data_IF_087040792164
#
_entry.id   IF_087040792164
#
_cell.length_a   1.000
_cell.length_b   1.000
_cell.length_c   1.000
_cell.angle_alpha   90.00
_cell.angle_beta   90.00
_cell.angle_gamma   90.00
#
_symmetry.space_group_name_H-M   'P 1'
#
loop_
_entity.id
_entity.type
_entity.pdbx_description
1 polymer ?
#
# COMPACT_ATOMS: atom_id res chain seq x y z
N UNK A 1 -26.10 5.08 5.91
CA UNK A 1 -24.71 5.08 4.70
C UNK A 1 -24.40 3.84 4.38
N UNK A 2 -24.80 2.61 3.84
CA UNK A 2 -25.03 1.14 3.69
C UNK A 2 -23.37 0.73 4.26
N UNK A 3 -23.90 -0.55 5.02
CA UNK A 3 -22.80 -1.44 6.00
C UNK A 3 -22.15 -2.04 5.19
N UNK A 4 -20.67 -1.39 3.91
CA UNK A 4 -20.30 -2.88 3.33
C UNK A 4 -18.94 -3.33 3.72
N UNK A 5 -19.44 -3.88 4.63
CA UNK A 5 -18.27 -5.10 5.15
C UNK A 5 -17.59 -6.21 4.40
N UNK A 6 -17.31 -5.41 3.06
CA UNK A 6 -16.90 -6.18 1.96
C UNK A 6 -15.44 -5.45 1.73
N UNK A 7 -14.73 -6.29 1.15
CA UNK A 7 -13.37 -5.49 -0.15
C UNK A 7 -13.70 -5.50 -1.27
N UNK A 8 -13.18 -5.69 -2.04
CA UNK A 8 -13.04 -6.04 -3.41
C UNK A 8 -11.38 -6.63 -3.60
N UNK A 9 -11.23 -7.90 -4.04
CA UNK A 9 -9.51 -8.21 -4.16
C UNK A 9 -9.90 -8.75 -5.70
N UNK A 10 -8.61 -8.27 -6.67
CA UNK A 10 -8.39 -9.16 -7.82
C UNK A 10 -7.61 -9.97 -7.81
N UNK A 11 -6.62 -9.91 -6.79
CA UNK A 11 -5.48 -11.56 -6.53
C UNK A 11 -5.00 -11.16 -5.37
N UNK A 12 -4.75 -12.52 -4.64
CA UNK A 12 -3.53 -12.43 -3.56
C UNK A 12 -2.79 -13.93 -3.22
N UNK A 13 -1.38 -13.58 -3.03
CA UNK A 13 -1.13 -14.91 -2.78
C UNK A 13 1.00 -14.35 -2.71
N UNK A 14 1.78 -15.36 -2.98
CA UNK A 14 3.42 -14.72 -2.44
C UNK A 14 3.92 -14.28 -3.73
N UNK A 15 3.86 -13.32 -3.58
CA UNK A 15 4.49 -11.77 -4.83
C UNK A 15 5.96 -12.02 -4.72
N UNK A 16 6.93 -11.88 -5.56
CA UNK A 16 8.22 -11.93 -5.54
C UNK A 16 8.57 -10.73 -6.34
N UNK A 17 7.78 -9.72 -6.95
CA UNK A 17 8.15 -8.50 -7.28
C UNK A 17 8.62 -7.43 -6.66
N UNK A 18 7.98 -7.52 -5.31
CA UNK A 18 8.60 -6.24 -4.53
C UNK A 18 10.01 -5.86 -4.07
N UNK A 19 10.01 -4.96 -3.16
CA UNK A 19 11.57 -5.30 -2.53
C UNK A 19 12.33 -5.86 -1.86
N UNK A 20 13.56 -6.43 -2.34
CA UNK A 20 14.40 -7.16 -1.69
C UNK A 20 14.11 -7.39 -0.43
N UNK A 21 14.15 -6.38 0.45
CA UNK A 21 13.99 -6.82 2.08
C UNK A 21 12.48 -7.29 2.50
N UNK A 22 11.24 -6.88 1.06
CA UNK A 22 10.19 -7.42 1.24
C UNK A 22 9.99 -8.96 0.95
N UNK A 23 10.82 -9.53 0.05
CA UNK A 23 10.55 -10.75 -1.03
C UNK A 23 11.46 -11.39 -0.71
N UNK A 24 12.78 -11.64 -0.20
CA UNK A 24 13.95 -12.39 0.01
C UNK A 24 13.37 -14.07 -0.81
N UNK A 25 13.41 -14.70 -0.43
CA UNK A 25 12.95 -16.18 -1.08
C UNK A 25 12.00 -16.69 -0.63
N UNK A 26 10.85 -16.16 0.07
CA UNK A 26 9.67 -16.68 0.38
C UNK A 26 8.61 -16.10 0.31
N UNK A 27 8.32 -14.56 -0.36
CA UNK A 27 7.49 -13.76 -1.03
C UNK A 27 7.43 -12.95 0.06
N UNK A 28 6.46 -11.65 -0.72
CA UNK A 28 5.30 -11.02 0.04
C UNK A 28 3.90 -11.53 -0.14
N UNK A 29 3.06 -11.96 1.17
CA UNK A 29 1.67 -12.42 1.27
C UNK A 29 0.83 -11.11 0.39
N UNK A 30 1.07 -10.66 -1.29
CA UNK A 30 0.59 -9.50 -1.20
C UNK A 30 -0.70 -9.62 -1.65
N UNK A 31 -1.78 -8.49 -1.50
CA UNK A 31 -3.84 -8.28 -1.92
C UNK A 31 -3.53 -7.47 -2.89
N UNK A 32 -4.08 -7.54 -3.56
CA UNK A 32 -4.09 -6.88 -4.59
C UNK A 32 -5.76 -6.15 -4.36
N UNK A 33 -6.12 -5.04 -3.90
CA UNK A 33 -7.40 -4.32 -3.95
C UNK A 33 -7.55 -3.43 -5.35
N UNK A 34 -9.11 -3.97 -5.45
CA UNK A 34 -9.76 -3.22 -6.75
C UNK A 34 -10.06 -1.88 -6.42
N UNK A 35 -9.90 -0.97 -7.10
CA UNK A 35 -10.12 0.59 -7.21
C UNK A 35 -8.75 1.53 -6.87
N UNK A 36 -8.49 2.48 -7.07
CA UNK A 36 -7.80 3.36 -6.98
C UNK A 36 -8.14 5.32 -6.73
N UNK A 37 -7.67 5.72 -5.61
CA UNK A 37 -7.99 6.99 -5.60
C UNK A 37 -7.40 7.98 -6.04
N UNK A 38 -6.26 7.06 -6.98
CA UNK A 38 -6.00 7.84 -8.52
C UNK A 38 -6.17 7.60 -9.60
N UNK A 39 -5.84 8.17 -11.06
CA UNK A 39 -5.82 7.58 -12.42
C UNK A 39 -4.95 7.90 -13.64
N UNK A 40 -3.96 7.57 -12.87
CA UNK A 40 -2.43 7.20 -13.81
C UNK A 40 -2.90 6.67 -15.33
N UNK A 41 -2.67 7.53 -15.81
CA UNK A 41 -2.82 6.80 -17.58
C UNK A 41 -1.74 5.70 -17.56
N UNK A 42 -0.53 5.61 -16.74
CA UNK A 42 0.74 4.95 -16.85
C UNK A 42 0.51 3.37 -16.01
N UNK A 43 -1.18 3.34 -15.36
CA UNK A 43 -0.92 2.24 -14.47
C UNK A 43 -0.82 1.13 -14.80
N UNK A 44 0.47 0.46 -14.39
CA UNK A 44 0.65 -0.82 -14.58
C UNK A 44 -0.79 -2.42 -14.10
N UNK A 45 -1.58 -1.86 -13.28
CA UNK A 45 -2.82 -2.29 -12.66
C UNK A 45 -3.90 -1.51 -13.15
N UNK A 46 -3.75 -1.11 -14.13
CA UNK A 46 -5.22 -0.53 -14.77
C UNK A 46 -6.52 -1.39 -14.85
N UNK A 47 -6.20 -2.34 -15.00
CA UNK A 47 -7.37 -3.82 -15.73
C UNK A 47 -7.80 -3.77 -13.73
N UNK A 48 -7.28 -3.18 -13.26
CA UNK A 48 -7.83 -3.53 -11.45
C UNK A 48 -8.12 -2.02 -10.64
N UNK A 49 -7.50 -1.00 -10.82
CA UNK A 49 -7.80 0.26 -10.77
C UNK A 49 -9.08 0.97 -11.31
N UNK A 50 -9.30 1.02 -12.32
CA UNK A 50 -9.55 2.06 -13.02
C UNK A 50 -11.10 1.06 -14.41
N UNK A 51 -9.99 0.26 -14.80
CA UNK A 51 -10.92 -0.36 -15.86
C UNK A 51 -12.14 -1.54 -15.15
N UNK A 52 -13.31 -0.90 -15.65
CA UNK A 52 -14.35 -2.65 -15.57
C UNK A 52 -14.23 -3.46 -14.07
N UNK A 53 -14.20 -3.23 -13.21
CA UNK A 53 -13.27 -3.69 -12.14
C UNK A 53 -13.62 -5.21 -11.96
N UNK A 54 -12.62 -5.90 -12.53
CA UNK A 54 -12.31 -6.89 -12.10
C UNK A 54 -12.45 -7.38 -10.54
N UNK A 55 -12.52 -8.74 -10.07
CA UNK A 55 -12.22 -8.90 -8.58
C UNK A 55 -13.32 -9.87 -8.18
N UNK A 56 -13.18 -9.90 -7.05
CA UNK A 56 -14.51 -10.72 -5.98
C UNK A 56 -14.86 -9.78 -4.82
N UNK A 57 -16.21 -9.88 -4.28
CA UNK A 57 -16.41 -9.33 -2.88
C UNK A 57 -15.72 -10.55 -1.82
N UNK A 58 -15.15 -9.70 -1.35
CA UNK A 58 -14.38 -10.91 0.06
C UNK A 58 -15.11 -9.92 1.57
N UNK A 59 -15.84 -10.65 2.29
CA UNK A 59 -16.31 -10.44 3.75
C UNK A 59 -14.90 -9.88 4.63
N UNK A 60 -15.01 -9.28 5.62
CA UNK A 60 -13.89 -8.70 6.26
C UNK A 60 -13.27 -10.44 7.00
N UNK A 61 -14.30 -11.05 7.36
CA UNK A 61 -13.50 -12.47 8.17
C UNK A 61 -13.15 -13.34 6.65
N UNK A 62 -13.48 -13.63 5.34
CA UNK A 62 -12.65 -13.74 4.42
C UNK A 62 -10.89 -13.34 3.73
N UNK A 63 -10.78 -11.75 4.38
CA UNK A 63 -9.82 -11.73 4.63
C UNK A 63 -9.00 -11.60 5.77
N UNK A 64 -9.29 -11.80 6.60
CA UNK A 64 -8.45 -12.46 7.81
C UNK A 64 -8.02 -13.58 7.68
N UNK A 65 -8.72 -15.08 6.97
CA UNK A 65 -8.68 -15.80 6.64
C UNK A 65 -7.36 -15.63 5.56
N UNK A 66 -7.36 -15.27 4.49
CA UNK A 66 -6.22 -14.73 3.51
C UNK A 66 -5.45 -14.49 4.01
N UNK A 67 -5.24 -13.33 4.91
CA UNK A 67 -4.33 -13.18 5.33
C UNK A 67 -3.24 -13.94 6.82
N UNK A 68 -4.04 -14.92 7.47
CA UNK A 68 -3.47 -16.35 7.86
C UNK A 68 -2.95 -17.27 7.26
N UNK A 69 -3.73 -16.98 6.08
CA UNK A 69 -3.33 -18.31 5.67
C UNK A 69 -1.91 -18.00 5.03
N UNK A 70 -1.48 -16.75 4.02
CA UNK A 70 -0.36 -16.14 3.76
C UNK A 70 0.64 -16.50 4.76
N UNK A 71 0.36 -16.38 6.01
CA UNK A 71 1.09 -16.36 6.74
C UNK A 71 1.86 -17.88 6.78
N UNK A 72 0.72 -19.03 6.94
CA UNK A 72 0.95 -20.09 7.12
C UNK A 72 1.66 -20.71 5.63
N UNK A 73 1.48 -19.91 4.51
CA UNK A 73 2.00 -20.44 3.58
C UNK A 73 3.95 -19.60 3.22
N UNK A 74 4.02 -19.38 4.29
CA UNK A 74 5.10 -18.79 4.86
C UNK A 74 5.81 -17.57 4.12
N UNK A 75 4.51 -16.35 4.13
CA UNK A 75 5.10 -15.44 3.43
C UNK A 75 5.80 -14.62 4.32
N UNK A 76 6.92 -13.18 4.17
CA UNK A 76 7.36 -12.91 5.12
C UNK A 76 6.62 -11.60 5.54
N UNK A 77 5.80 -10.93 4.81
CA UNK A 77 4.82 -10.02 5.02
C UNK A 77 3.43 -10.16 5.06
N UNK A 78 2.15 -9.09 5.05
CA UNK A 78 1.05 -9.30 4.39
C UNK A 78 1.06 -7.77 3.86
N UNK A 79 1.35 -7.44 2.43
CA UNK A 79 1.27 -6.39 1.55
C UNK A 79 -0.37 -6.07 0.93
N UNK A 80 -0.47 -5.28 1.34
CA UNK A 80 -1.99 -4.39 1.30
C UNK A 80 -1.41 -3.35 0.27
N UNK A 81 -1.88 -3.81 -1.06
CA UNK A 81 -1.74 -2.79 -2.30
C UNK A 81 -2.90 -2.04 -3.05
N UNK A 82 -2.63 -0.63 -2.70
CA UNK A 82 -4.06 0.35 -2.71
C UNK A 82 -5.13 0.17 -1.49
N UNK A 83 -4.28 -0.04 -0.71
CA UNK A 83 -5.57 -0.02 0.56
C UNK A 83 -6.10 1.14 0.98
N UNK A 84 -5.53 2.53 0.60
CA UNK A 84 -6.41 3.66 0.99
C UNK A 84 -7.88 3.68 0.82
N UNK A 85 -8.42 2.94 -0.17
CA UNK A 85 -10.20 3.44 -0.44
C UNK A 85 -10.61 2.07 0.09
N UNK A 86 -10.02 1.13 0.79
CA UNK A 86 -10.83 0.22 1.73
C UNK A 86 -10.31 0.14 3.21
N UNK A 87 -10.00 1.11 3.76
CA UNK A 87 -8.87 1.30 4.70
C UNK A 87 -9.66 0.67 5.85
N UNK A 88 -11.18 1.14 6.22
CA UNK A 88 -11.94 1.00 7.31
C UNK A 88 -11.99 -0.44 7.31
N UNK A 89 -12.15 -1.51 6.51
CA UNK A 89 -12.57 -2.95 6.18
C UNK A 89 -11.35 -3.80 6.39
N UNK A 90 -9.85 -3.27 5.79
CA UNK A 90 -8.68 -3.65 6.16
C UNK A 90 -8.34 -2.89 7.76
N UNK A 91 -8.41 -2.23 8.52
CA UNK A 91 -8.49 -1.61 10.00
C UNK A 91 -8.96 -3.06 10.38
N UNK A 92 -10.48 -3.22 10.29
CA UNK A 92 -10.73 -4.14 11.00
C UNK A 92 -10.52 -5.78 11.04
N UNK A 93 -10.22 -5.84 9.45
CA UNK A 93 -9.64 -7.25 9.80
C UNK A 93 -8.01 -7.69 9.91
N UNK A 94 -7.47 -6.18 9.98
CA UNK A 94 -6.15 -6.74 10.41
C UNK A 94 -5.98 -6.95 11.92
N UNK A 95 -7.16 -6.29 13.32
CA UNK A 95 -7.33 -5.98 14.23
C UNK A 95 -7.42 -7.92 14.72
N UNK A 96 -8.33 -8.29 13.54
CA UNK A 96 -9.30 -9.32 14.16
C UNK A 96 -7.77 -10.37 13.97
N UNK A 97 -7.53 -10.35 12.33
CA UNK A 97 -6.31 -11.07 12.33
C UNK A 97 -5.10 -11.39 12.97
N UNK A 98 -4.52 -10.09 13.94
CA UNK A 98 -3.80 -10.22 14.88
C UNK A 98 -4.17 -11.10 16.33
N UNK A 99 -5.33 -10.80 16.44
CA UNK A 99 -6.35 -11.80 17.64
C UNK A 99 -6.04 -13.29 16.94
N UNK A 100 -5.95 -13.71 16.18
CA UNK A 100 -6.01 -14.97 15.90
C UNK A 100 -4.70 -15.53 15.42
N UNK A 101 -3.50 -14.52 15.21
CA UNK A 101 -2.73 -15.18 15.77
C UNK A 101 -1.84 -14.60 14.28
N UNK A 102 -2.28 -13.57 13.35
CA UNK A 102 -1.03 -12.84 12.37
C UNK A 102 0.26 -12.31 13.68
N UNK A 103 1.10 -12.79 12.97
CA UNK A 103 2.54 -11.97 13.77
C UNK A 103 3.43 -11.43 12.45
N UNK A 104 3.21 -11.69 11.31
CA UNK A 104 4.21 -11.06 10.31
C UNK A 104 3.98 -9.48 10.45
N UNK A 105 4.66 -8.79 9.76
CA UNK A 105 4.23 -7.51 9.17
C UNK A 105 3.26 -7.16 8.74
N UNK A 106 2.65 -6.01 8.51
CA UNK A 106 1.38 -5.76 7.67
C UNK A 106 2.69 -4.38 6.86
N UNK A 107 2.37 -4.31 5.71
CA UNK A 107 2.85 -3.27 4.60
C UNK A 107 1.90 -2.50 4.02
N UNK A 108 1.41 -1.22 4.09
CA UNK A 108 0.49 -0.11 3.46
C UNK A 108 1.59 0.34 1.94
N UNK A 109 0.83 -0.33 1.19
CA UNK A 109 1.83 0.09 -0.10
C UNK A 109 0.82 0.44 -1.07
N UNK A 110 1.20 2.08 -1.49
CA UNK A 110 0.25 3.10 -1.78
C UNK A 110 1.04 4.17 -2.50
N UNK A 111 0.59 4.87 -3.37
CA UNK A 111 0.40 6.23 -4.24
C UNK A 111 0.54 7.13 -3.06
N UNK A 112 1.24 7.31 -1.74
CA UNK A 112 1.48 8.43 -1.10
C UNK A 112 0.47 9.89 -0.94
N UNK A 113 -0.60 9.38 -1.61
CA UNK A 113 -1.49 10.29 -1.58
C UNK A 113 -2.86 10.08 -0.54
N UNK A 114 -2.15 9.32 0.57
CA UNK A 114 -3.31 9.28 1.52
C UNK A 114 -3.45 10.83 2.07
N UNK A 115 -4.82 10.64 3.05
CA UNK A 115 -5.21 11.54 3.48
C UNK A 115 -4.10 11.40 5.15
N UNK A 116 -3.69 12.50 5.70
CA UNK A 116 -3.42 12.10 7.51
C UNK A 116 -4.47 11.52 8.08
N UNK A 117 -5.77 11.79 7.88
CA UNK A 117 -6.68 11.20 8.75
C UNK A 117 -6.77 9.52 8.57
N UNK A 118 -6.06 9.35 7.16
CA UNK A 118 -6.50 7.69 6.86
C UNK A 118 -5.33 7.12 8.60
N UNK A 119 -3.95 7.89 7.52
CA UNK A 119 -2.98 7.45 8.04
C UNK A 119 -3.19 7.33 9.62
N UNK A 120 -3.74 8.03 10.64
CA UNK A 120 -4.53 8.26 11.59
C UNK A 120 -5.14 7.11 11.96
N UNK A 121 -5.86 6.45 11.26
CA UNK A 121 -7.31 5.46 11.73
C UNK A 121 -6.01 3.86 11.66
N UNK A 122 -5.19 3.63 11.09
CA UNK A 122 -4.09 2.51 11.18
C UNK A 122 -3.08 2.79 11.36
N UNK A 123 -2.74 3.80 12.42
CA UNK A 123 -1.68 3.64 13.37
C UNK A 123 -1.54 2.58 14.24
N UNK A 124 0.03 1.86 14.61
CA UNK A 124 -0.32 0.90 15.21
C UNK A 124 -0.24 -0.44 14.32
N UNK A 125 -0.90 -0.59 13.17
CA UNK A 125 -1.62 -1.40 12.71
C UNK A 125 -0.49 -1.84 11.51
N UNK A 126 0.32 -0.82 10.90
CA UNK A 126 0.62 -1.42 10.12
C UNK A 126 2.16 -0.98 10.70
N UNK A 127 3.09 -1.91 9.65
CA UNK A 127 4.38 -2.07 10.17
C UNK A 127 5.32 -1.48 9.84
N UNK A 128 5.08 -1.33 7.95
CA UNK A 128 5.86 -0.88 7.20
C UNK A 128 5.24 0.04 6.03
N UNK A 129 5.49 1.07 6.08
CA UNK A 129 5.21 1.75 5.03
C UNK A 129 5.60 2.10 3.57
N UNK A 130 5.30 1.86 2.06
CA UNK A 130 5.53 1.27 0.91
C UNK A 130 4.82 2.70 0.19
N UNK A 131 5.26 3.66 0.45
CA UNK A 131 4.63 5.06 -0.63
C UNK A 131 5.81 4.91 -1.84
N UNK A 132 4.67 4.86 -2.67
CA UNK A 132 5.17 5.49 -4.38
C UNK A 132 5.13 6.95 -4.19
N UNK A 133 6.17 7.94 -4.03
CA UNK A 133 5.98 9.18 -4.63
C UNK A 133 6.31 9.54 -5.33
N UNK A 134 5.32 9.41 -6.61
CA UNK A 134 5.02 9.81 -8.26
C UNK A 134 5.27 11.21 -8.56
N UNK A 135 4.93 12.24 -8.25
CA UNK A 135 5.31 13.99 -8.52
C UNK A 135 5.72 14.82 -7.74
N UNK A 136 6.51 15.55 -8.19
CA UNK A 136 7.12 16.92 -7.54
C UNK A 136 6.69 17.96 -8.55
N UNK A 137 5.74 18.00 -8.93
CA UNK A 137 4.94 19.13 -9.79
C UNK A 137 3.15 18.73 -10.35
N UNK A 138 2.96 19.51 -9.31
CA UNK A 138 1.13 19.50 -9.44
C UNK A 138 0.37 19.39 -11.23
N UNK A 139 0.90 20.06 -11.92
CA UNK A 139 0.37 19.93 -12.90
C UNK A 139 0.59 18.72 -13.84
N UNK A 140 1.64 17.86 -13.52
CA UNK A 140 2.08 16.60 -14.20
C UNK A 140 1.23 15.72 -13.24
N UNK A 141 0.79 16.00 -11.74
CA UNK A 141 0.06 14.96 -11.29
C UNK A 141 -1.50 15.36 -11.63
N UNK A 142 -1.82 16.16 -11.94
CA UNK A 142 -3.27 16.73 -12.46
C UNK A 142 -3.21 15.75 -13.73
N UNK A 143 -2.45 16.01 -14.85
CA UNK A 143 -2.34 15.96 -16.22
C UNK A 143 -2.44 14.11 -16.53
N UNK A 144 -1.83 13.55 -15.21
CA UNK A 144 -1.19 12.32 -15.73
C UNK A 144 -1.84 11.58 -14.51
N UNK A 145 -2.31 11.77 -13.66
CA UNK A 145 -3.58 11.33 -12.70
C UNK A 145 -4.54 11.58 -12.08
N UNK A 146 -4.63 12.97 -12.26
CA UNK A 146 -6.27 13.60 -12.47
C UNK A 146 -6.20 13.99 -11.29
N UNK A 147 -5.41 14.33 -10.21
CA UNK A 147 -5.40 14.49 -9.00
C UNK A 147 -4.45 16.09 -8.68
N UNK A 148 -5.02 16.95 -7.65
CA UNK A 148 -4.77 18.28 -7.25
C UNK A 148 -4.12 17.91 -5.92
N UNK A 149 -2.92 19.00 -5.76
CA UNK A 149 -2.34 19.22 -4.53
C UNK A 149 -1.52 17.59 -4.01
N UNK A 150 -1.38 16.96 -5.16
CA UNK A 150 -0.05 15.71 -5.09
C UNK A 150 0.94 16.06 -4.32
N UNK A 151 1.54 17.17 -4.35
CA UNK A 151 3.02 17.40 -3.88
C UNK A 151 3.02 17.66 -2.72
N UNK A 152 2.04 18.30 -1.97
CA UNK A 152 2.12 18.81 -0.50
C UNK A 152 1.33 17.54 0.05
N UNK A 153 -0.03 16.80 -0.06
CA UNK A 153 -0.39 15.48 0.29
C UNK A 153 0.49 14.27 0.30
N UNK A 154 1.30 14.22 -0.18
CA UNK A 154 2.69 13.29 -0.75
C UNK A 154 3.39 13.83 0.43
N UNK A 155 4.25 14.99 0.73
CA UNK A 155 4.65 15.09 1.70
C UNK A 155 4.50 15.30 3.02
N UNK A 156 2.86 15.75 3.01
CA UNK A 156 2.47 15.38 4.52
C UNK A 156 2.23 13.87 4.95
N UNK A 157 1.75 13.00 3.89
CA UNK A 157 1.84 11.56 4.48
C UNK A 157 3.14 10.99 4.45
N UNK A 158 3.93 10.95 3.95
CA UNK A 158 5.58 10.07 3.73
C UNK A 158 5.82 10.80 4.77
N UNK A 159 5.57 12.28 5.70
CA UNK A 159 6.19 12.81 6.80
C UNK A 159 5.46 11.66 8.27
N UNK A 160 3.87 11.76 7.96
CA UNK A 160 2.77 11.08 9.28
C UNK A 160 3.59 9.22 9.19
N UNK A 161 3.93 8.80 8.04
CA UNK A 161 4.02 7.88 7.57
C UNK A 161 5.35 7.52 8.72
N UNK A 162 6.67 8.37 8.33
CA UNK A 162 7.89 8.40 9.03
C UNK A 162 7.43 8.53 10.44
N UNK A 163 6.84 9.62 10.95
CA UNK A 163 6.64 9.48 12.20
C UNK A 163 5.86 8.05 12.82
N UNK A 164 5.31 7.67 12.75
CA UNK A 164 4.13 6.30 13.19
C UNK A 164 5.52 5.10 13.33
N UNK A 165 6.94 4.88 12.08
CA UNK A 165 7.24 3.63 11.97
C UNK A 165 8.71 3.77 12.14
N UNK A 166 8.73 5.22 11.60
CA UNK A 166 10.90 5.91 11.39
C UNK A 166 10.94 4.85 10.16
N UNK A 167 12.52 4.70 10.89
CA UNK A 167 13.59 4.47 9.62
C UNK A 167 13.54 2.77 9.94
N UNK A 168 13.78 2.49 8.58
CA UNK A 168 13.67 0.81 8.42
C UNK A 168 14.18 0.06 8.73
N UNK A 169 13.96 -0.65 9.97
CA UNK A 169 14.80 -1.55 10.54
C UNK A 169 14.49 -2.95 9.75
N UNK A 170 15.51 -4.05 9.75
CA UNK A 170 16.06 -5.07 9.01
C UNK A 170 16.21 -5.98 10.24
N UNK A 171 15.75 -7.11 9.73
CA UNK A 171 16.33 -8.49 10.79
C UNK A 171 18.10 -8.80 10.36
N UNK A 172 18.47 -9.63 11.09
CA UNK A 172 19.55 -10.30 10.72
C UNK A 172 19.76 -11.03 8.70
N UNK A 173 18.44 -11.75 8.89
CA UNK A 173 18.24 -12.41 7.34
C UNK A 173 17.89 -10.80 6.58
N UNK A 174 18.11 -9.90 6.38
CA UNK A 174 17.66 -8.49 5.82
C UNK A 174 16.26 -8.87 5.40
N UNK A 175 15.23 -8.95 6.79
CA UNK A 175 14.07 -8.95 6.27
C UNK A 175 13.29 -7.93 6.99
N UNK A 176 13.03 -6.66 6.19
CA UNK A 176 11.97 -5.63 6.24
C UNK A 176 10.75 -6.21 7.71
N UNK A 177 11.49 -5.19 8.97
CA UNK A 177 10.72 -5.61 10.16
C UNK A 177 9.90 -4.39 10.72
N UNK A 178 10.05 -3.52 10.35
CA UNK A 178 9.35 -2.10 10.50
C UNK A 178 10.08 -0.79 9.62
N UNK A 179 8.89 0.25 9.38
CA UNK A 179 9.45 1.71 8.63
C UNK A 179 9.09 1.79 7.41
N UNK A 180 9.61 2.31 6.80
CA UNK A 180 9.20 3.27 5.93
C UNK A 180 10.68 2.99 4.02
N UNK A 181 9.50 3.00 3.32
CA UNK A 181 10.44 2.70 2.23
C UNK A 181 9.62 3.17 0.96
N UNK A 182 10.32 4.29 0.39
CA UNK A 182 10.06 5.49 -0.16
C UNK A 182 9.96 4.60 -1.98
N UNK A 183 9.51 4.91 -2.66
CA UNK A 183 9.87 4.36 -4.10
C UNK A 183 9.79 5.59 -4.68
N UNK A 184 10.32 6.40 -5.18
CA UNK A 184 10.60 7.49 -6.62
C UNK A 184 10.23 7.13 -8.05
N UNK A 185 9.19 7.53 -8.55
CA UNK A 185 8.76 7.30 -9.75
C UNK A 185 9.26 8.07 -11.21
N UNK A 186 9.80 7.80 -11.69
CA UNK A 186 10.58 8.29 -12.70
C UNK A 186 9.99 8.18 -13.68
N UNK A 187 9.32 9.38 -14.14
CA UNK A 187 8.64 9.48 -15.97
C UNK A 187 9.37 10.22 -16.99
N UNK A 188 9.74 9.36 -17.83
CA UNK A 188 9.99 9.83 -18.67
C UNK A 188 10.28 11.18 -19.38
N UNK A 189 10.78 11.22 -19.82
CA UNK A 189 11.45 13.32 -20.79
C UNK A 189 10.63 13.99 -19.41
N UNK A 190 10.29 13.90 -17.99
CA UNK A 190 10.06 14.69 -16.95
C UNK A 190 11.40 14.49 -16.13
N UNK A 191 12.28 15.02 -16.29
CA UNK A 191 13.36 14.71 -15.07
C UNK A 191 13.07 15.61 -14.12
N UNK A 192 12.89 17.42 -14.46
CA UNK A 192 12.22 18.16 -13.17
C UNK A 192 11.71 17.57 -12.36
N UNK A 193 11.09 16.55 -13.15
CA UNK A 193 9.65 15.67 -11.80
C UNK A 193 10.48 15.33 -10.93
N UNK A 194 11.83 14.73 -11.54
CA UNK A 194 12.19 13.73 -9.89
C UNK A 194 13.55 14.37 -9.60
N UNK A 195 13.80 15.50 -9.66
CA UNK A 195 14.79 16.43 -8.74
C UNK A 195 13.47 17.60 -7.82
N UNK A 196 12.46 17.84 -8.33
CA UNK A 196 11.48 18.44 -7.21
C UNK A 196 11.14 17.46 -6.20
N UNK A 197 10.81 16.16 -6.65
CA UNK A 197 10.43 15.21 -5.74
C UNK A 197 11.46 14.54 -4.72
N UNK A 198 12.66 15.15 -4.76
CA UNK A 198 13.64 14.88 -4.17
C UNK A 198 14.29 15.67 -2.67
N UNK A 199 13.28 16.69 -2.82
CA UNK A 199 13.18 18.71 -2.18
C UNK A 199 12.17 18.32 -1.05
#
# INVERSE_FOLDING_TARGET
>A
MADNNFVKISWFGKHFGEEPPLVKDKGAGTIFFTGCNLRCVYCQNYQISQGNVAGNNYSIAELVKIMLGLQKEGALNIDLVTPTIWFRQIKEAVIEAKKQGLVIPIVWNTNAYDGIRILKEVEGLVDIYLPDFKYGDDNLAFKYSGVKNYVQTAKESVKEMFRQVGNLTVSQDEVAERGVIVRHLILPNNLENSFKALE
#
